data_IF_929258464780
#
_entry.id   IF_929258464780
#
_cell.length_a   1.000
_cell.length_b   1.000
_cell.length_c   1.000
_cell.angle_alpha   90.00
_cell.angle_beta   90.00
_cell.angle_gamma   90.00
#
_symmetry.space_group_name_H-M   'P 1'
#
loop_
_entity.id
_entity.type
_entity.pdbx_description
1 polymer ?
#
# COMPACT_ATOMS: atom_id res chain seq x y z
N UNK A 1 -13.46 0.66 -15.32
CA UNK A 1 -12.81 1.62 -16.67
C UNK A 1 -11.39 1.19 -16.61
N UNK A 2 -10.76 1.19 -17.97
CA UNK A 2 -9.43 1.11 -17.68
C UNK A 2 -8.91 2.75 -17.26
N UNK A 3 -7.69 2.97 -16.22
CA UNK A 3 -7.16 4.12 -16.15
C UNK A 3 -5.67 4.48 -17.02
N UNK A 4 -5.95 5.50 -17.26
CA UNK A 4 -4.74 6.28 -18.01
C UNK A 4 -3.18 5.65 -17.26
N UNK A 5 -1.80 5.66 -18.03
CA UNK A 5 -0.78 5.18 -17.68
C UNK A 5 -0.54 6.20 -16.75
N UNK A 6 -0.91 7.64 -16.63
CA UNK A 6 -0.49 8.69 -15.89
C UNK A 6 -1.37 8.23 -14.55
N UNK A 7 -2.51 7.89 -14.76
CA UNK A 7 -3.35 7.80 -13.36
C UNK A 7 -2.80 6.83 -12.41
N UNK A 8 -2.46 5.52 -13.58
CA UNK A 8 -1.90 4.44 -12.89
C UNK A 8 -0.82 4.63 -12.18
N UNK A 9 0.33 5.62 -12.61
CA UNK A 9 1.32 6.10 -12.49
C UNK A 9 1.17 6.88 -10.49
N UNK A 10 0.12 7.61 -10.23
CA UNK A 10 -0.46 8.63 -9.57
C UNK A 10 -0.88 7.45 -8.55
N UNK A 11 -1.48 6.66 -8.60
CA UNK A 11 -1.95 5.51 -7.93
C UNK A 11 -0.78 4.71 -7.33
N UNK A 12 -0.32 4.20 -8.09
CA UNK A 12 0.75 3.60 -7.55
C UNK A 12 1.43 4.53 -6.29
N UNK A 13 2.16 5.43 -6.83
CA UNK A 13 2.71 6.62 -5.92
C UNK A 13 1.90 6.27 -4.24
N UNK A 14 0.76 6.29 -4.64
CA UNK A 14 -0.22 6.43 -3.38
C UNK A 14 -0.13 5.32 -2.73
N UNK A 15 -0.55 3.86 -3.51
CA UNK A 15 -0.28 3.10 -2.84
C UNK A 15 1.59 2.48 -2.05
N UNK A 16 2.19 3.07 -2.74
CA UNK A 16 3.61 3.22 -2.22
C UNK A 16 3.74 3.77 -0.66
N UNK A 17 3.12 5.30 -0.78
CA UNK A 17 3.04 5.89 0.56
C UNK A 17 2.13 5.16 1.33
N UNK A 18 1.49 4.75 1.53
CA UNK A 18 0.03 3.80 2.18
C UNK A 18 0.86 2.90 2.87
N UNK A 19 1.62 2.02 1.87
CA UNK A 19 2.62 1.11 2.06
C UNK A 19 3.18 1.19 3.13
N UNK A 20 4.41 1.92 3.09
CA UNK A 20 5.78 2.72 3.84
C UNK A 20 4.74 3.32 5.25
N UNK A 21 3.65 3.94 5.11
CA UNK A 21 3.15 4.02 6.61
C UNK A 21 2.08 3.19 6.90
N UNK A 22 1.74 2.21 6.52
CA UNK A 22 1.39 1.01 7.15
C UNK A 22 2.83 -0.20 7.67
N UNK A 23 3.99 0.38 6.60
CA UNK A 23 5.31 -0.56 7.61
C UNK A 23 5.30 0.13 8.52
N UNK A 24 5.52 1.74 8.79
CA UNK A 24 6.37 2.15 9.87
C UNK A 24 4.86 2.45 11.12
N UNK A 25 3.50 1.74 11.09
CA UNK A 25 2.60 1.70 12.09
C UNK A 25 2.89 -0.14 12.70
N UNK A 26 3.06 -1.25 11.46
CA UNK A 26 3.60 -2.53 11.83
C UNK A 26 4.92 -2.67 12.54
N UNK A 27 5.73 -1.76 11.88
CA UNK A 27 7.20 -1.73 13.06
C UNK A 27 7.03 -1.42 14.46
N UNK A 28 5.96 -0.41 14.55
CA UNK A 28 5.62 0.63 15.89
C UNK A 28 4.76 -0.87 16.31
N UNK A 29 4.59 -2.17 16.55
CA UNK A 29 3.82 -2.89 16.74
C UNK A 29 2.50 -3.34 16.71
N UNK A 30 1.85 -2.80 15.77
CA UNK A 30 0.68 -2.66 15.35
C UNK A 30 0.32 -3.97 14.68
N UNK A 31 -0.58 -4.71 15.06
CA UNK A 31 -0.48 -5.66 14.74
C UNK A 31 -2.00 -6.09 13.15
N UNK A 32 -2.51 -4.88 13.18
CA UNK A 32 -3.69 -4.11 12.41
C UNK A 32 -2.80 -4.10 11.05
N UNK A 33 -2.18 -3.04 11.45
CA UNK A 33 -0.90 -2.73 10.76
C UNK A 33 -0.35 -3.23 9.53
N UNK A 34 0.38 -4.47 10.38
CA UNK A 34 1.37 -5.62 9.81
C UNK A 34 0.19 -6.30 8.65
N UNK A 35 -1.33 -6.47 9.23
CA UNK A 35 -2.25 -7.18 8.73
C UNK A 35 -2.80 -6.92 7.73
N UNK A 36 -2.67 -5.23 7.41
CA UNK A 36 -3.22 -4.31 5.91
C UNK A 36 -1.68 -4.62 5.20
N UNK A 37 -0.81 -4.19 5.72
CA UNK A 37 0.70 -4.48 4.76
C UNK A 37 0.33 -5.70 4.10
N UNK A 38 0.48 -6.65 4.66
CA UNK A 38 0.26 -8.18 4.26
C UNK A 38 -1.11 -7.83 3.05
N UNK A 39 -2.37 -7.85 3.40
CA UNK A 39 -2.77 -7.59 2.46
C UNK A 39 -2.93 -6.78 1.05
N UNK A 40 -2.23 -5.63 1.30
CA UNK A 40 -1.84 -4.77 0.12
C UNK A 40 -0.71 -5.69 -0.78
N UNK A 41 0.52 -5.96 0.24
CA UNK A 41 1.39 -6.92 -1.14
C UNK A 41 0.58 -7.95 -1.91
N UNK A 42 -0.41 -8.62 -0.88
CA UNK A 42 -0.78 -9.94 -2.04
C UNK A 42 -1.76 -8.73 -3.07
N UNK A 43 -2.22 -7.80 -3.08
CA UNK A 43 -3.26 -7.30 -3.97
C UNK A 43 -2.09 -6.62 -5.21
N UNK A 44 -0.87 -6.43 -4.96
CA UNK A 44 -0.03 -6.03 -5.96
C UNK A 44 0.85 -6.84 -6.61
N UNK A 45 0.93 -8.26 -5.86
CA UNK A 45 1.88 -9.31 -6.37
C UNK A 45 0.56 -9.90 -7.43
#
# INVERSE_FOLDING_TARGET
MPVSKKQLEKLNKIKKAKAEDLSKQADAGSKSAKKKLKKLEKKIK
#
